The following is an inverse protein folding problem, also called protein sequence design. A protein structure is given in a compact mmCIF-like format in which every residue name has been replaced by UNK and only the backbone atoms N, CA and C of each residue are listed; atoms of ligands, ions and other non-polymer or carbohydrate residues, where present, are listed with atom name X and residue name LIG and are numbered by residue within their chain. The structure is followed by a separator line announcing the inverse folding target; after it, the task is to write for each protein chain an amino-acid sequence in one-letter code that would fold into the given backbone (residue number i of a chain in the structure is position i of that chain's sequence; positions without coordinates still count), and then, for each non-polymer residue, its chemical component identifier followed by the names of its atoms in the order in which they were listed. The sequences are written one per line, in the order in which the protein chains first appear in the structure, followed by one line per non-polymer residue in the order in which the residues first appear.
data_IF_478427618466
#
_entry.id   IF_478427618466
#
_cell.length_a   1.000
_cell.length_b   1.000
_cell.length_c   1.000
_cell.angle_alpha   90.00
_cell.angle_beta   90.00
_cell.angle_gamma   90.00
#
_symmetry.space_group_name_H-M   'P 1'
#
loop_
_entity.id
_entity.type
_entity.pdbx_description
1 polymer ?
#
# COMPACT_ATOMS: atom_id res chain seq x y z
N UNK A 1 -10.99 -18.07 21.57
CA UNK A 1 -12.13 -17.10 21.25
C UNK A 1 -11.20 -16.51 20.31
N UNK A 2 -12.06 -16.07 19.09
CA UNK A 2 -11.82 -15.59 17.82
C UNK A 2 -12.44 -14.24 18.48
N UNK A 3 -11.45 -13.20 18.20
CA UNK A 3 -11.64 -11.42 17.66
C UNK A 3 -10.64 -11.17 17.03
N UNK A 4 -11.41 -10.37 16.10
CA UNK A 4 -10.78 -9.31 15.13
C UNK A 4 -11.03 -8.10 15.51
N UNK A 5 -9.54 -7.36 15.13
CA UNK A 5 -9.46 -5.99 15.47
C UNK A 5 -9.50 -5.56 13.48
N UNK A 6 -10.28 -5.01 13.36
CA UNK A 6 -10.30 -3.75 12.19
C UNK A 6 -9.66 -2.97 12.44
N UNK A 7 -8.50 -2.22 11.55
CA UNK A 7 -7.80 -1.12 11.28
C UNK A 7 -8.14 -0.70 10.17
N UNK A 8 -8.57 0.70 10.25
CA UNK A 8 -9.26 1.45 9.00
C UNK A 8 -8.01 2.59 9.07
N UNK A 9 -7.12 2.35 8.19
CA UNK A 9 -6.16 4.14 7.86
C UNK A 9 -6.92 4.57 6.64
N UNK A 10 -7.16 6.35 7.42
CA UNK A 10 -8.13 7.16 6.63
C UNK A 10 -6.98 8.42 6.44
N UNK A 11 -6.86 9.01 5.38
CA UNK A 11 -6.66 10.47 5.01
C UNK A 11 -7.61 11.45 4.32
N UNK A 12 -8.17 12.56 5.01
CA UNK A 12 -9.31 13.43 3.98
C UNK A 12 -10.24 12.14 3.19
N UNK A 13 -10.97 11.25 3.52
CA UNK A 13 -11.64 10.63 2.81
C UNK A 13 -12.88 10.32 4.46
N UNK A 14 -13.74 11.33 4.63
CA UNK A 14 -14.53 10.92 5.83
C UNK A 14 -15.71 10.19 5.31
N UNK A 15 -16.12 10.79 3.84
CA UNK A 15 -17.60 9.90 3.51
C UNK A 15 -17.50 8.90 3.42
N UNK A 16 -16.12 8.52 2.70
CA UNK A 16 -16.60 6.75 2.91
C UNK A 16 -16.27 6.05 4.30
N UNK A 17 -15.29 6.51 5.27
CA UNK A 17 -15.04 6.23 6.76
C UNK A 17 -16.52 6.10 7.22
N UNK A 18 -17.35 7.02 6.82
CA UNK A 18 -18.96 7.20 7.48
C UNK A 18 -19.55 6.26 7.37
N UNK A 19 -19.65 5.95 5.63
CA UNK A 19 -20.19 5.15 4.84
C UNK A 19 -20.10 3.61 5.73
N UNK A 20 -18.72 3.20 5.72
CA UNK A 20 -18.67 1.91 6.61
C UNK A 20 -19.08 1.96 7.52
N UNK A 21 -18.32 2.66 8.05
CA UNK A 21 -19.27 2.42 9.67
C UNK A 21 -20.66 2.75 10.11
N UNK A 22 -21.24 3.37 9.37
CA UNK A 22 -22.62 3.23 9.35
C UNK A 22 -23.45 1.78 9.37
N UNK A 23 -22.62 1.75 8.37
CA UNK A 23 -23.17 0.00 7.98
C UNK A 23 -23.13 -0.86 9.09
N UNK A 24 -21.69 -1.08 8.91
CA UNK A 24 -20.83 -1.65 10.69
C UNK A 24 -21.96 -1.66 11.99
N UNK A 25 -22.07 -0.25 12.12
CA UNK A 25 -22.94 0.01 13.44
C UNK A 25 -24.64 -0.45 13.04
N UNK A 26 -25.21 -0.29 12.26
CA UNK A 26 -26.62 -0.83 12.02
C UNK A 26 -26.61 -2.50 11.46
N UNK A 27 -25.54 -2.62 10.63
CA UNK A 27 -25.92 -4.57 10.96
C UNK A 27 -24.94 -5.17 11.65
N UNK A 28 -24.33 -4.99 12.07
CA UNK A 28 -23.28 -5.97 13.28
C UNK A 28 -23.74 -5.48 15.48
N UNK A 29 -23.21 -4.15 15.22
CA UNK A 29 -22.93 -3.26 16.78
C UNK A 29 -24.65 -3.19 17.27
N UNK A 30 -25.49 -2.45 16.26
CA UNK A 30 -26.38 -2.37 16.92
C UNK A 30 -28.16 -3.57 16.97
N UNK A 31 -27.19 -4.39 15.98
CA UNK A 31 -28.34 -5.80 15.83
C UNK A 31 -28.15 -6.84 16.74
N UNK A 32 -28.97 -7.31 17.55
CA UNK A 32 -29.35 -7.71 19.23
C UNK A 32 -28.67 -9.17 18.69
N UNK A 33 -29.20 -9.65 17.52
CA UNK A 33 -28.64 -10.89 17.12
C UNK A 33 -27.55 -11.33 16.23
N UNK A 34 -26.87 -10.26 16.51
CA UNK A 34 -25.43 -10.12 15.70
C UNK A 34 -24.76 -11.30 16.03
N UNK A 35 -24.41 -12.38 15.03
CA UNK A 35 -23.48 -13.56 15.43
C UNK A 35 -21.96 -12.81 15.94
N UNK A 36 -21.74 -11.73 15.53
CA UNK A 36 -20.38 -11.38 15.82
C UNK A 36 -19.83 -9.91 16.34
N UNK A 37 -20.94 -9.15 17.04
CA UNK A 37 -21.17 -7.96 17.67
C UNK A 37 -19.95 -7.76 19.09
N UNK A 38 -19.66 -9.23 19.58
CA UNK A 38 -18.98 -8.81 20.48
C UNK A 38 -17.04 -10.14 20.37
N UNK A 39 -17.35 -10.33 18.75
CA UNK A 39 -15.91 -10.68 18.30
C UNK A 39 -15.12 -9.47 17.24
N UNK A 40 -15.73 -7.93 17.33
CA UNK A 40 -15.11 -6.99 16.13
C UNK A 40 -15.13 -6.34 17.02
N UNK A 41 -13.74 -5.68 16.66
CA UNK A 41 -13.17 -4.18 17.60
C UNK A 41 -12.61 -3.07 16.18
N UNK A 42 -12.98 -2.31 15.81
CA UNK A 42 -12.77 -1.32 14.69
C UNK A 42 -11.87 0.12 15.41
N UNK A 43 -10.42 -0.01 14.83
CA UNK A 43 -9.23 0.92 14.91
C UNK A 43 -9.29 1.67 13.46
N UNK A 44 -9.63 3.07 14.50
CA UNK A 44 -9.79 4.50 13.06
C UNK A 44 -8.47 4.63 13.05
N UNK A 45 -7.41 4.89 12.38
CA UNK A 45 -6.37 5.49 12.31
C UNK A 45 -6.53 6.89 11.51
N UNK A 46 -6.64 8.08 12.19
CA UNK A 46 -6.67 9.11 11.32
C UNK A 46 -5.25 10.07 10.59
N UNK A 47 -4.61 9.88 9.76
CA UNK A 47 -3.69 10.71 9.30
C UNK A 47 -3.96 12.51 8.89
N UNK A 48 -5.32 12.63 8.50
CA UNK A 48 -5.56 14.02 7.94
C UNK A 48 -6.31 14.37 9.02
N UNK A 49 -6.80 13.73 10.28
CA UNK A 49 -7.21 14.73 11.87
C UNK A 49 -8.49 15.34 10.94
N UNK A 50 -8.66 14.86 10.14
CA UNK A 50 -10.15 15.76 9.72
C UNK A 50 -11.77 14.78 10.22
N UNK A 51 -11.93 13.71 10.79
CA UNK A 51 -12.66 12.95 11.08
C UNK A 51 -13.12 13.65 12.58
N UNK A 52 -14.55 13.70 12.52
CA UNK A 52 -15.45 13.99 13.73
C UNK A 52 -16.20 12.99 14.24
N UNK A 53 -16.56 12.98 15.71
CA UNK A 53 -17.37 11.59 15.85
C UNK A 53 -18.73 11.58 15.55
N UNK A 54 -19.19 10.96 14.65
CA UNK A 54 -20.49 10.54 13.75
C UNK A 54 -20.80 9.07 13.98
N UNK A 55 -19.99 8.18 14.66
CA UNK A 55 -20.41 6.67 15.16
C UNK A 55 -21.21 6.44 16.33
N UNK A 56 -20.76 7.46 17.46
CA UNK A 56 -21.54 7.14 18.96
C UNK A 56 -20.80 7.13 19.07
N UNK A 57 -21.26 6.74 20.82
CA UNK A 57 -20.63 5.96 21.73
C UNK A 57 -20.30 4.72 21.87
N UNK A 58 -19.97 3.62 20.85
CA UNK A 58 -20.01 2.19 20.63
C UNK A 58 -18.29 2.13 21.04
N UNK A 59 -18.57 1.26 22.02
CA UNK A 59 -17.27 0.95 22.67
C UNK A 59 -16.05 -0.01 22.33
N UNK A 60 -16.98 -0.58 21.02
CA UNK A 60 -16.28 -1.27 20.03
C UNK A 60 -15.41 -0.23 19.34
N UNK A 61 -15.18 0.80 18.54
CA UNK A 61 -14.84 1.51 17.89
C UNK A 61 -13.85 2.87 18.65
N UNK A 62 -12.68 2.45 18.37
CA UNK A 62 -11.47 3.19 18.66
C UNK A 62 -11.09 4.41 17.71
N UNK A 63 -10.51 5.53 18.20
CA UNK A 63 -10.43 6.74 17.20
C UNK A 63 -9.07 7.18 17.77
N UNK A 64 -7.98 7.20 17.07
CA UNK A 64 -7.15 7.92 16.44
C UNK A 64 -6.01 8.38 15.87
N UNK A 65 -6.01 10.29 16.04
CA UNK A 65 -5.37 10.92 15.26
C UNK A 65 -4.28 10.75 14.88
N UNK A 66 -3.49 10.59 13.96
CA UNK A 66 -2.17 10.49 13.26
C UNK A 66 -1.46 11.22 12.82
N UNK A 67 -0.07 11.06 12.94
CA UNK A 67 1.06 12.31 11.93
C UNK A 67 0.73 11.55 10.45
N UNK A 68 0.90 12.02 9.52
CA UNK A 68 0.96 11.38 8.07
C UNK A 68 2.22 10.99 7.64
N UNK A 69 2.18 9.58 7.91
CA UNK A 69 3.47 8.86 7.51
C UNK A 69 2.78 7.61 6.39
N UNK A 70 1.55 8.42 5.57
CA UNK A 70 1.00 7.64 4.52
C UNK A 70 0.16 6.34 5.04
N UNK A 71 0.12 5.60 4.05
CA UNK A 71 -0.36 3.96 4.46
C UNK A 71 0.27 3.41 5.56
N UNK A 72 1.62 2.84 5.23
CA UNK A 72 2.94 2.35 6.25
C UNK A 72 2.45 2.94 7.29
N UNK A 73 2.38 3.82 7.61
CA UNK A 73 2.23 4.45 9.11
C UNK A 73 0.67 4.68 9.65
N UNK A 74 0.07 4.44 9.06
CA UNK A 74 -1.62 4.81 9.50
C UNK A 74 -1.70 3.09 9.81
N UNK A 75 -1.46 2.26 9.04
CA UNK A 75 -1.55 0.59 9.45
C UNK A 75 -1.08 -0.03 10.40
N UNK A 76 0.77 0.91 10.55
CA UNK A 76 1.43 0.30 11.64
C UNK A 76 0.78 0.97 13.09
N UNK A 77 0.22 2.44 12.97
CA UNK A 77 -0.50 2.95 14.42
C UNK A 77 -1.25 2.18 14.95
N UNK A 78 -2.34 1.70 13.57
CA UNK A 78 -3.60 0.73 14.49
C UNK A 78 -3.15 -0.45 14.70
N UNK A 79 -1.84 -1.48 13.91
CA UNK A 79 -1.25 -2.67 14.32
C UNK A 79 -0.47 -2.53 16.17
N UNK A 80 -0.07 -1.12 16.57
CA UNK A 80 0.65 -0.97 17.66
C UNK A 80 -0.50 -0.32 18.73
N UNK A 81 -1.88 -0.07 18.24
CA UNK A 81 -2.81 0.36 19.17
C UNK A 81 -3.18 -1.18 19.59
N UNK A 82 -3.70 -2.16 18.62
CA UNK A 82 -3.67 -3.35 18.57
C UNK A 82 -2.76 -4.16 19.48
N UNK A 83 -2.26 -4.22 19.50
CA UNK A 83 -0.98 -5.06 20.37
C UNK A 83 -0.98 -4.31 21.70
N UNK A 84 -1.41 -2.72 22.12
CA UNK A 84 -1.23 -2.48 23.38
C UNK A 84 -2.73 -2.50 23.75
N UNK A 85 -3.58 -3.12 23.10
CA UNK A 85 -5.02 -2.90 23.73
C UNK A 85 -5.37 -4.52 24.86
N UNK A 86 -6.27 -3.99 26.03
CA UNK A 86 -6.28 -4.77 26.98
C UNK A 86 -7.10 -6.09 26.45
N UNK A 87 -7.71 -5.82 25.18
CA UNK A 87 -8.19 -6.91 24.86
C UNK A 87 -7.40 -8.05 23.30
N UNK A 88 -7.44 -9.03 23.77
CA UNK A 88 -6.97 -10.20 23.24
C UNK A 88 -7.13 -10.63 22.03
N UNK A 89 -6.79 -9.84 20.57
CA UNK A 89 -6.92 -10.26 19.40
C UNK A 89 -6.42 -11.55 18.70
N UNK A 90 -7.26 -12.35 18.30
CA UNK A 90 -7.00 -13.56 17.52
C UNK A 90 -6.06 -13.30 15.95
N UNK A 91 -6.33 -12.33 15.50
CA UNK A 91 -6.76 -12.19 13.86
C UNK A 91 -6.71 -10.00 14.14
N UNK A 92 -6.16 -9.36 13.36
CA UNK A 92 -6.00 -8.15 12.25
C UNK A 92 -6.55 -8.03 10.99
N UNK A 93 -8.02 -7.38 11.11
CA UNK A 93 -7.73 -6.69 9.63
C UNK A 93 -7.43 -5.61 9.43
N UNK A 94 -7.04 -4.99 7.87
CA UNK A 94 -6.64 -4.39 7.62
C UNK A 94 -8.00 -3.86 6.46
N UNK A 95 -8.07 -2.34 6.25
CA UNK A 95 -9.32 -2.08 5.38
C UNK A 95 -8.67 -0.22 5.23
N UNK A 96 -8.73 -0.27 3.68
CA UNK A 96 -8.22 0.87 2.83
C UNK A 96 -9.80 1.50 2.84
N UNK A 97 -9.81 2.84 3.61
CA UNK A 97 -10.77 3.99 3.43
C UNK A 97 -11.71 4.26 2.46
N UNK A 98 -11.08 3.62 1.26
CA UNK A 98 -12.05 3.97 -0.07
C UNK A 98 -12.57 3.02 -0.55
N UNK A 99 -12.60 1.98 0.12
CA UNK A 99 -13.66 0.75 0.02
C UNK A 99 -15.19 0.88 0.09
N UNK A 100 -16.16 -0.12 -0.20
CA UNK A 100 -17.44 0.17 0.38
C UNK A 100 -17.30 -1.38 0.40
N UNK A 101 -17.89 -1.73 1.86
CA UNK A 101 -17.81 -3.55 1.70
C UNK A 101 -19.75 -3.76 2.52
N UNK A 102 -19.46 -4.76 2.21
CA UNK A 102 -20.82 -5.52 3.12
C UNK A 102 -20.69 -6.05 4.73
N UNK A 103 -21.02 -5.54 5.27
CA UNK A 103 -21.34 -6.52 6.68
C UNK A 103 -21.47 -7.77 6.86
N UNK A 104 -21.99 -8.55 5.67
CA UNK A 104 -21.84 -9.84 5.46
C UNK A 104 -20.71 -10.83 5.70
N UNK A 105 -19.56 -9.89 4.65
CA UNK A 105 -18.35 -10.07 4.53
C UNK A 105 -17.46 -10.18 5.59
N UNK A 106 -18.10 -9.00 7.00
CA UNK A 106 -17.05 -9.51 8.13
C UNK A 106 -17.76 -10.77 9.08
N UNK A 107 -19.03 -10.76 8.88
CA UNK A 107 -19.64 -12.42 9.39
C UNK A 107 -19.06 -13.55 8.91
N UNK A 108 -18.89 -13.48 7.44
CA UNK A 108 -18.18 -14.70 6.74
C UNK A 108 -16.83 -14.78 7.28
N UNK A 109 -15.77 -13.73 7.20
CA UNK A 109 -14.78 -13.47 7.85
C UNK A 109 -14.41 -14.57 9.20
N UNK A 110 -15.22 -14.04 10.10
CA UNK A 110 -14.95 -14.38 11.62
C UNK A 110 -15.50 -15.62 11.54
N UNK A 111 -16.95 -16.34 10.73
CA UNK A 111 -16.97 -17.64 11.03
C UNK A 111 -15.96 -18.91 10.36
N UNK A 112 -15.07 -17.84 8.99
CA UNK A 112 -14.50 -18.67 8.68
C UNK A 112 -12.99 -18.77 9.84
N UNK A 113 -12.81 -17.77 10.06
CA UNK A 113 -11.46 -17.82 11.49
C UNK A 113 -12.32 -18.53 12.73
N UNK A 114 -13.19 -19.00 12.87
CA UNK A 114 -13.89 -19.67 13.76
C UNK A 114 -13.41 -21.29 13.39
N UNK A 115 -13.40 -21.64 12.43
CA UNK A 115 -13.81 -23.15 11.78
C UNK A 115 -12.31 -23.65 11.57
N UNK A 116 -11.38 -22.33 11.12
CA UNK A 116 -10.33 -22.87 10.53
C UNK A 116 -9.42 -23.81 11.81
N UNK A 117 -8.41 -24.67 10.98
CA UNK A 117 -7.73 -25.44 11.94
C UNK A 117 -6.60 -25.24 12.73
N UNK A 118 -6.42 -25.45 13.88
CA UNK A 118 -4.94 -25.12 14.76
C UNK A 118 -3.96 -24.85 13.98
N UNK A 119 -3.46 -25.91 12.98
CA UNK A 119 -2.22 -26.00 12.30
C UNK A 119 -2.31 -24.98 11.18
N UNK A 120 -3.32 -24.15 10.58
CA UNK A 120 -3.53 -23.30 9.29
C UNK A 120 -3.38 -21.79 10.15
N UNK A 121 -2.08 -21.48 11.12
CA UNK A 121 -2.23 -20.57 12.15
C UNK A 121 -1.48 -19.58 11.00
N UNK A 122 -0.65 -19.77 9.87
CA UNK A 122 -0.26 -18.44 9.16
C UNK A 122 -0.97 -18.16 7.81
N UNK A 123 -2.31 -18.54 7.86
CA UNK A 123 -3.26 -17.92 6.63
C UNK A 123 -3.80 -16.16 6.54
N UNK A 124 -3.29 -15.58 5.52
CA UNK A 124 -3.54 -14.38 5.27
C UNK A 124 -4.71 -14.39 4.55
N UNK A 125 -6.35 -13.97 4.93
CA UNK A 125 -7.59 -14.21 4.22
C UNK A 125 -7.79 -12.66 3.81
N UNK A 126 -7.22 -12.67 1.74
CA UNK A 126 -8.09 -11.53 1.48
C UNK A 126 -9.17 -11.25 0.44
N UNK A 127 -9.40 -10.50 0.74
CA UNK A 127 -10.68 -9.66 -0.14
C UNK A 127 -10.37 -9.97 -1.43
N UNK A 128 -11.51 -10.52 -2.56
CA UNK A 128 -11.61 -9.93 -3.76
C UNK A 128 -11.79 -8.22 -4.14
N UNK A 129 -11.10 -8.26 -4.96
CA UNK A 129 -11.09 -6.48 -5.07
C UNK A 129 -12.07 -6.60 -6.42
N UNK A 130 -13.51 -6.07 -5.93
CA UNK A 130 -14.26 -5.54 -7.45
C UNK A 130 -14.69 -3.96 -7.24
N UNK A 131 -14.84 -3.37 -8.71
CA UNK A 131 -15.11 -2.33 -8.99
C UNK A 131 -16.85 -1.65 -8.78
N UNK A 132 -16.41 -0.52 -7.61
CA UNK A 132 -17.75 0.20 -7.69
C UNK A 132 -18.94 0.60 -8.78
N UNK A 133 -18.07 1.26 -9.81
CA UNK A 133 -18.81 1.34 -11.34
C UNK A 133 -19.27 0.09 -11.86
N UNK A 134 -18.49 -0.88 -11.79
CA UNK A 134 -18.78 -2.35 -12.53
C UNK A 134 -18.74 -3.45 -11.17
N UNK A 135 -20.14 -3.36 -10.61
CA UNK A 135 -19.76 -4.31 -8.92
C UNK A 135 -19.61 -5.89 -9.63
N UNK A 136 -20.02 -6.56 -10.54
CA UNK A 136 -19.78 -8.19 -11.02
C UNK A 136 -18.40 -8.23 -11.06
N UNK A 137 -17.90 -6.87 -11.67
CA UNK A 137 -16.20 -7.14 -12.02
C UNK A 137 -15.29 -6.68 -11.10
N UNK A 138 -14.37 -8.33 -11.13
CA UNK A 138 -13.16 -8.54 -10.31
C UNK A 138 -12.22 -7.95 -10.93
N UNK A 139 -11.35 -6.74 -9.60
CA UNK A 139 -10.07 -6.42 -10.44
C UNK A 139 -8.97 -7.40 -10.46
N UNK A 140 -9.41 -8.39 -9.05
CA UNK A 140 -7.87 -8.47 -8.72
C UNK A 140 -8.46 -9.71 -7.47
N UNK A 141 -7.93 -10.83 -7.22
CA UNK A 141 -7.90 -11.77 -6.38
C UNK A 141 -6.67 -11.90 -5.07
N UNK A 142 -5.86 -11.04 -5.26
CA UNK A 142 -4.44 -10.68 -4.44
C UNK A 142 -3.13 -10.98 -5.91
N UNK A 143 -2.24 -10.88 -5.61
CA UNK A 143 -1.11 -10.37 -6.53
C UNK A 143 0.05 -11.69 -6.15
N UNK A 144 1.01 -11.63 -7.31
CA UNK A 144 2.26 -12.54 -7.05
C UNK A 144 3.45 -11.16 -7.78
N UNK A 145 4.43 -11.81 -7.00
CA UNK A 145 5.44 -10.64 -7.06
C UNK A 145 6.56 -11.00 -7.89
N UNK A 146 6.45 -10.18 -9.12
CA UNK A 146 7.89 -10.06 -10.31
C UNK A 146 8.69 -9.17 -9.53
N UNK A 147 9.83 -9.83 -8.93
CA UNK A 147 10.39 -9.43 -8.63
C UNK A 147 12.24 -8.74 -9.61
N UNK A 148 12.00 -9.52 -10.69
CA UNK A 148 12.67 -9.64 -11.82
C UNK A 148 12.86 -8.45 -12.64
N UNK A 149 10.93 -8.52 -13.16
CA UNK A 149 10.06 -7.26 -13.52
C UNK A 149 9.70 -5.67 -12.80
N UNK A 150 9.72 -6.10 -11.43
CA UNK A 150 9.47 -5.04 -10.23
C UNK A 150 8.11 -4.54 -10.28
N UNK A 151 6.99 -5.40 -10.16
CA UNK A 151 5.80 -5.28 -10.68
C UNK A 151 5.02 -6.61 -10.09
N UNK A 152 3.87 -6.05 -9.90
CA UNK A 152 2.45 -6.98 -9.43
C UNK A 152 2.24 -8.14 -10.76
N UNK A 153 1.89 -9.22 -10.41
CA UNK A 153 1.08 -9.78 -11.31
C UNK A 153 -0.08 -10.27 -10.82
N UNK A 154 -1.23 -9.30 -11.19
CA UNK A 154 -2.61 -9.68 -10.52
C UNK A 154 -3.18 -11.39 -10.62
N UNK A 155 -3.83 -11.90 -9.31
CA UNK A 155 -4.27 -12.80 -10.31
C UNK A 155 -5.60 -13.25 -9.95
N UNK A 156 -6.50 -14.11 -11.08
CA UNK A 156 -7.77 -13.60 -11.41
C UNK A 156 -8.48 -12.45 -12.03
N UNK A 157 -7.62 -11.83 -12.72
CA UNK A 157 -7.71 -10.22 -13.25
C UNK A 157 -8.90 -9.83 -13.91
N UNK A 158 -9.60 -8.77 -13.95
CA UNK A 158 -10.47 -8.34 -14.65
C UNK A 158 -11.47 -9.69 -14.97
N UNK A 159 -12.07 -10.56 -13.69
CA UNK A 159 -12.93 -11.02 -13.93
C UNK A 159 -14.74 -11.23 -14.15
N UNK A 160 -15.41 -11.15 -14.81
CA UNK A 160 -16.74 -10.50 -15.11
C UNK A 160 -17.52 -11.91 -14.48
N UNK A 161 -18.08 -11.71 -12.74
CA UNK A 161 -18.53 -12.73 -12.21
C UNK A 161 -20.80 -12.47 -12.25
N UNK A 162 -21.07 -12.18 -13.50
CA UNK A 162 -22.48 -11.63 -13.76
C UNK A 162 -23.05 -13.24 -13.55
N UNK A 163 -22.86 -14.62 -13.93
CA UNK A 163 -23.82 -16.07 -13.88
C UNK A 163 -22.86 -16.49 -12.35
N UNK A 164 -23.46 -17.96 -12.05
CA UNK A 164 -23.19 -18.43 -11.18
C UNK A 164 -22.19 -19.53 -11.29
N UNK A 165 -22.13 -19.31 -12.93
CA UNK A 165 -20.72 -20.52 -13.51
C UNK A 165 -19.83 -20.21 -13.12
N UNK A 166 -19.67 -18.42 -13.68
CA UNK A 166 -18.47 -17.45 -12.98
C UNK A 166 -17.98 -17.41 -11.67
N UNK A 167 -18.99 -17.24 -10.81
CA UNK A 167 -18.81 -17.41 -9.36
C UNK A 167 -17.83 -18.51 -9.19
N UNK A 168 -18.72 -19.73 -9.95
CA UNK A 168 -18.41 -21.25 -9.16
C UNK A 168 -16.55 -21.28 -9.86
N UNK A 169 -16.29 -20.92 -11.24
CA UNK A 169 -14.75 -20.86 -11.59
C UNK A 169 -14.25 -19.91 -11.33
N UNK A 170 -14.17 -18.55 -10.21
CA UNK A 170 -13.46 -18.29 -9.52
C UNK A 170 -13.15 -19.13 -8.28
N UNK A 171 -13.51 -19.88 -7.74
CA UNK A 171 -13.28 -21.25 -6.68
C UNK A 171 -11.75 -21.72 -7.05
N UNK A 172 -11.63 -21.92 -8.56
CA UNK A 172 -10.45 -22.30 -8.59
C UNK A 172 -8.71 -21.81 -7.72
N UNK A 173 -8.45 -23.19 -6.84
CA UNK A 173 -7.15 -21.98 -5.95
C UNK A 173 -6.01 -21.76 -7.14
N UNK A 174 -5.74 -20.97 -6.85
CA UNK A 174 -4.13 -20.11 -7.13
C UNK A 174 -3.15 -19.76 -6.39
N UNK A 175 -2.32 -19.71 -6.45
CA UNK A 175 -0.95 -19.32 -5.92
C UNK A 175 -0.84 -17.83 -5.62
N UNK A 176 -1.28 -17.36 -4.37
CA UNK A 176 -1.35 -16.02 -4.06
C UNK A 176 -0.42 -15.50 -3.12
N UNK A 177 0.83 -14.51 -3.35
CA UNK A 177 1.94 -14.12 -2.87
C UNK A 177 1.76 -13.16 -1.66
N UNK A 178 0.67 -12.33 -2.02
CA UNK A 178 0.67 -11.09 -1.37
C UNK A 178 -1.18 -10.64 -1.78
N UNK A 179 -1.79 -9.85 -1.14
CA UNK A 179 -3.13 -8.99 -1.29
C UNK A 179 -2.94 -7.23 -0.82
N UNK A 180 -3.22 -6.71 -1.04
CA UNK A 180 -3.31 -5.30 -0.76
C UNK A 180 -4.16 -5.01 0.37
N UNK A 181 -4.51 -4.24 1.27
CA UNK A 181 -4.70 -3.61 2.49
C UNK A 181 -5.81 -2.79 2.19
N UNK A 182 -6.90 -3.31 1.08
CA UNK A 182 -7.65 -3.23 1.37
C UNK A 182 -8.74 -3.64 1.61
N UNK A 183 -8.48 -4.88 1.92
CA UNK A 183 -9.34 -5.93 2.65
C UNK A 183 -8.30 -6.86 2.96
N UNK A 184 -7.15 -7.18 3.94
CA UNK A 184 -6.77 -8.27 4.15
C UNK A 184 -6.36 -8.80 6.07
N UNK A 185 -7.25 -9.57 6.07
CA UNK A 185 -7.13 -10.41 7.86
C UNK A 185 -5.63 -11.41 7.87
N UNK A 186 -4.89 -11.44 8.73
CA UNK A 186 -4.37 -11.97 9.00
C UNK A 186 -4.31 -12.20 10.90
N UNK A 187 -3.58 -13.38 11.00
CA UNK A 187 -3.17 -13.67 12.61
C UNK A 187 -2.33 -12.22 13.46
N UNK A 188 -2.82 -12.36 15.10
CA UNK A 188 -1.83 -10.85 15.34
C UNK A 188 -0.77 -11.44 15.97
N UNK A 189 -0.41 -11.87 15.68
CA UNK A 189 0.81 -13.12 15.74
C UNK A 189 1.91 -12.67 14.91
N UNK A 190 1.62 -12.55 13.56
CA UNK A 190 2.27 -11.66 12.50
C UNK A 190 3.35 -10.90 12.95
N UNK A 191 2.70 -9.67 13.88
CA UNK A 191 2.61 -8.48 13.84
C UNK A 191 3.55 -8.89 15.60
N UNK A 192 4.74 -8.30 16.23
CA UNK A 192 5.23 -8.11 17.20
C UNK A 192 6.31 -6.72 17.14
N UNK A 193 7.47 -6.78 18.49
CA UNK A 193 8.50 -5.49 18.47
C UNK A 193 8.74 -5.41 17.82
N UNK A 194 9.70 -6.54 16.81
CA UNK A 194 10.62 -6.41 15.77
C UNK A 194 10.01 -6.96 14.56
N UNK A 195 8.73 -6.82 14.31
CA UNK A 195 8.42 -7.26 12.67
C UNK A 195 6.58 -6.21 12.21
N UNK A 196 7.32 -4.99 12.46
CA UNK A 196 5.70 -3.77 11.69
C UNK A 196 6.50 -3.77 10.38
N UNK A 197 5.47 -3.30 9.47
CA UNK A 197 5.98 -2.72 8.32
C UNK A 197 7.20 -1.54 8.39
N UNK A 198 7.73 -2.00 6.85
CA UNK A 198 8.76 -1.03 6.66
C UNK A 198 8.12 0.61 6.63
N UNK A 199 9.02 1.56 6.93
CA UNK A 199 8.08 2.95 6.66
C UNK A 199 8.19 3.44 5.08
N UNK A 200 7.51 3.09 4.16
CA UNK A 200 7.39 3.08 2.85
C UNK A 200 6.95 4.20 2.41
N UNK A 201 5.71 4.96 3.32
CA UNK A 201 4.87 5.82 2.91
C UNK A 201 3.73 5.60 2.42
N UNK A 202 3.45 4.86 0.87
CA UNK A 202 2.57 4.26 0.43
C UNK A 202 3.04 3.52 -0.92
N UNK A 203 2.54 2.95 -0.92
CA UNK A 203 2.65 1.40 -2.37
C UNK A 203 3.77 0.51 -1.89
N UNK A 204 3.92 -0.95 -1.97
CA UNK A 204 4.57 -1.67 -1.74
C UNK A 204 4.64 -2.23 -0.39
N UNK A 205 4.04 -1.26 0.47
CA UNK A 205 4.17 -1.58 1.84
C UNK A 205 3.52 -2.91 2.27
N UNK A 206 1.93 -3.13 1.80
CA UNK A 206 1.79 -4.42 1.89
C UNK A 206 2.03 -5.92 1.32
N UNK A 207 2.83 -5.52 0.11
CA UNK A 207 3.78 -6.34 -0.74
C UNK A 207 4.64 -7.19 0.64
N UNK A 208 5.66 -6.02 0.59
CA UNK A 208 6.49 -6.04 1.31
C UNK A 208 6.14 -6.75 2.71
N UNK A 209 5.51 -6.46 3.59
CA UNK A 209 4.94 -7.66 5.17
C UNK A 209 4.83 -8.04 4.12
N UNK A 210 3.84 -8.89 3.12
CA UNK A 210 3.45 -10.14 3.16
C UNK A 210 4.57 -11.29 2.58
N UNK A 211 5.57 -10.45 1.74
CA UNK A 211 6.69 -11.12 1.24
C UNK A 211 7.52 -11.73 2.17
N UNK A 212 7.81 -10.98 3.11
CA UNK A 212 8.86 -10.83 4.50
C UNK A 212 7.92 -12.09 5.52
N UNK A 213 6.89 -12.16 5.52
CA UNK A 213 6.32 -12.85 6.61
C UNK A 213 6.07 -14.18 5.92
N UNK A 214 6.41 -14.45 4.43
CA UNK A 214 5.75 -15.94 4.34
C UNK A 214 4.08 -15.98 4.18
N UNK A 215 3.55 -15.29 3.77
CA UNK A 215 2.67 -15.03 3.94
C UNK A 215 1.72 -16.38 3.24
N UNK A 216 0.74 -16.79 3.52
CA UNK A 216 -0.11 -18.07 2.80
C UNK A 216 -1.79 -17.51 2.28
N UNK A 217 -1.31 -16.27 1.52
CA UNK A 217 -2.80 -15.69 0.88
C UNK A 217 -3.74 -16.78 0.65
N UNK A 218 -4.71 -16.40 0.58
CA UNK A 218 -5.99 -17.09 0.15
C UNK A 218 -7.11 -16.54 0.32
N UNK A 219 -8.30 -16.63 -1.08
CA UNK A 219 -9.41 -15.64 -1.35
C UNK A 219 -10.37 -16.90 -1.08
N UNK A 220 -11.59 -16.12 -0.77
CA UNK A 220 -12.59 -17.01 -1.04
C UNK A 220 -13.79 -16.11 -1.77
N UNK A 221 -14.56 -16.73 -2.69
CA UNK A 221 -15.54 -16.36 -2.78
C UNK A 221 -16.98 -16.44 -1.61
N UNK A 222 -17.17 -14.83 -1.75
CA UNK A 222 -17.97 -14.04 -0.64
C UNK A 222 -17.31 -13.37 0.15
N UNK A 223 -16.03 -13.21 0.18
CA UNK A 223 -15.33 -12.31 0.80
C UNK A 223 -14.47 -11.32 0.05
N UNK A 224 -14.92 -10.02 -0.65
CA UNK A 224 -14.75 -9.16 -1.43
C UNK A 224 -15.13 -7.82 -0.89
N UNK A 225 -14.70 -7.13 -1.53
CA UNK A 225 -14.84 -5.80 -1.29
C UNK A 225 -14.94 -4.65 -2.45
N UNK A 226 -15.44 -3.17 -2.83
CA UNK A 226 -15.55 -3.10 -3.85
C UNK A 226 -14.63 -1.61 -3.78
N UNK A 227 -14.10 -1.03 -4.42
CA UNK A 227 -13.29 -0.03 -4.74
C UNK A 227 -13.48 0.70 -6.12
N UNK A 228 -13.03 2.13 -6.15
CA UNK A 228 -13.28 2.40 -7.08
C UNK A 228 -12.74 2.76 -8.16
N UNK A 229 -12.79 2.86 -9.93
CA UNK A 229 -12.00 2.02 -10.43
C UNK A 229 -10.81 2.76 -10.43
N UNK A 230 -9.43 2.44 -10.52
CA UNK A 230 -8.14 2.79 -10.89
C UNK A 230 -7.90 4.24 -11.89
N UNK A 231 -8.01 5.77 -12.12
CA UNK A 231 -7.74 5.82 -13.12
C UNK A 231 -6.05 6.26 -13.62
N UNK A 232 -6.41 6.15 -14.74
CA UNK A 232 -5.25 5.40 -15.58
C UNK A 232 -4.15 6.57 -15.43
N UNK A 233 -4.20 7.36 -14.94
CA UNK A 233 -3.26 8.91 -14.62
C UNK A 233 -2.53 8.60 -13.66
N UNK A 234 -0.88 7.72 -14.26
CA UNK A 234 0.16 7.77 -13.34
C UNK A 234 0.94 9.13 -12.57
N UNK A 235 0.58 9.78 -11.18
CA UNK A 235 0.67 10.32 -10.68
C UNK A 235 2.67 10.86 -11.00
N UNK A 236 3.27 11.77 -10.85
CA UNK A 236 4.66 11.74 -10.49
C UNK A 236 5.15 11.57 -9.11
N UNK A 237 4.35 11.73 -8.35
CA UNK A 237 4.14 11.28 -6.66
C UNK A 237 4.35 10.09 -6.60
N UNK A 238 3.07 8.97 -7.42
CA UNK A 238 3.19 7.16 -7.45
C UNK A 238 4.15 7.48 -7.72
N UNK A 239 5.24 7.20 -8.90
CA UNK A 239 6.35 7.29 -9.54
C UNK A 239 7.28 7.38 -8.64
N UNK A 240 7.16 7.96 -8.10
CA UNK A 240 8.78 8.54 -7.08
C UNK A 240 8.80 7.05 -5.88
N UNK A 241 7.37 6.37 -5.14
CA UNK A 241 7.28 5.84 -4.15
C UNK A 241 7.20 4.55 -4.93
N UNK A 242 6.74 3.89 -6.02
CA UNK A 242 6.48 2.96 -6.82
C UNK A 242 7.99 2.82 -7.97
N UNK A 243 9.22 3.40 -7.62
CA UNK A 243 10.63 3.02 -8.20
C UNK A 243 11.41 3.00 -6.72
N UNK A 244 11.21 3.74 -6.04
CA UNK A 244 12.24 3.19 -4.51
C UNK A 244 11.79 2.55 -4.00
N UNK A 245 10.70 2.49 -3.80
CA UNK A 245 9.87 0.79 -2.71
C UNK A 245 10.24 -0.43 -3.86
N UNK A 246 9.85 -0.19 -4.44
CA UNK A 246 10.24 -1.64 -5.70
C UNK A 246 11.56 -1.93 -5.37
N UNK A 247 12.70 -1.31 -5.53
CA UNK A 247 14.12 -1.32 -5.20
C UNK A 247 14.53 -1.49 -3.86
N UNK A 248 13.73 -1.40 -2.43
CA UNK A 248 13.82 -1.46 -1.38
C UNK A 248 13.32 -3.05 -0.95
N UNK A 249 12.16 -3.36 -1.22
CA UNK A 249 11.48 -4.69 -1.62
C UNK A 249 12.85 -5.67 -1.89
N UNK A 250 13.25 -5.60 -3.32
CA UNK A 250 13.67 -6.16 -3.71
C UNK A 250 14.85 -6.83 -2.84
N UNK A 251 15.53 -5.48 -2.24
CA UNK A 251 16.71 -5.46 -1.43
C UNK A 251 16.54 -6.38 -0.23
N UNK A 252 15.46 -6.32 1.18
CA UNK A 252 14.73 -6.35 1.71
C UNK A 252 15.03 -7.99 1.70
N UNK A 253 13.63 -8.64 0.45
CA UNK A 253 14.25 -9.58 0.27
C UNK A 253 15.28 -11.09 -0.34
N UNK A 254 16.09 -9.96 -0.42
CA UNK A 254 17.12 -10.80 -1.04
C UNK A 254 17.18 -10.83 -2.42
N UNK A 255 16.19 -10.03 -3.06
CA UNK A 255 16.03 -10.20 -4.84
C UNK A 255 17.39 -9.56 -5.13
N UNK A 256 18.13 -9.60 -6.47
CA UNK A 256 18.93 -8.81 -6.50
C UNK A 256 18.61 -7.68 -7.47
N UNK A 257 19.03 -6.33 -6.83
CA UNK A 257 18.53 -5.71 -7.92
C UNK A 257 19.25 -5.57 -9.02
N UNK A 258 19.09 -4.84 -10.35
CA UNK A 258 19.39 -4.93 -11.24
C UNK A 258 18.82 -3.28 -11.79
N UNK A 259 19.91 -2.76 -12.16
CA UNK A 259 19.20 -1.52 -13.12
C UNK A 259 18.75 -2.01 -14.49
N UNK A 260 17.19 -1.56 -14.35
CA UNK A 260 16.11 -2.05 -15.53
C UNK A 260 16.66 -0.67 -16.64
N UNK A 261 17.96 -1.11 -17.21
CA UNK A 261 18.18 -0.28 -17.89
C UNK A 261 17.25 0.92 -18.77
N UNK A 262 17.04 -0.75 -19.94
CA UNK A 262 15.94 -0.37 -21.29
C UNK A 262 14.91 0.40 -20.75
N UNK A 263 13.93 -0.06 -19.71
CA UNK A 263 12.55 0.48 -18.99
C UNK A 263 12.82 1.41 -18.54
N UNK A 264 13.64 1.70 -17.60
CA UNK A 264 13.61 2.80 -16.91
C UNK A 264 14.52 3.81 -17.83
N UNK A 265 15.49 3.97 -18.36
CA UNK A 265 15.92 4.59 -19.27
C UNK A 265 14.93 5.22 -20.25
N UNK A 266 14.31 4.37 -20.66
CA UNK A 266 13.52 4.84 -21.78
C UNK A 266 12.07 5.63 -21.06
N UNK A 267 11.87 5.16 -20.01
CA UNK A 267 10.58 6.23 -19.10
C UNK A 267 11.66 7.49 -19.06
N UNK A 268 12.42 7.49 -18.29
CA UNK A 268 13.15 8.63 -18.23
C UNK A 268 13.65 9.40 -19.29
N UNK A 269 13.92 9.18 -20.36
CA UNK A 269 14.46 9.92 -21.77
C UNK A 269 13.10 10.36 -22.39
N UNK A 270 12.43 9.66 -22.19
CA UNK A 270 10.66 10.04 -22.77
C UNK A 270 10.14 10.99 -22.00
N UNK A 271 10.06 11.03 -20.92
CA UNK A 271 9.57 12.02 -19.96
C UNK A 271 10.27 13.34 -19.80
N UNK A 272 12.03 13.39 -20.19
CA UNK A 272 12.82 14.44 -20.67
C UNK A 272 12.69 15.08 -21.71
N UNK A 273 12.78 14.53 -23.10
CA UNK A 273 12.54 14.98 -24.00
C UNK A 273 10.72 15.41 -24.40
N UNK A 274 10.25 15.20 -23.98
CA UNK A 274 8.47 15.35 -23.98
C UNK A 274 8.40 16.97 -22.68
N UNK A 275 9.28 16.79 -22.07
CA UNK A 275 9.54 17.84 -21.25
C UNK A 275 9.14 18.00 -19.96
N UNK A 276 8.13 16.64 -19.22
CA UNK A 276 7.73 16.53 -18.35
C UNK A 276 8.76 16.11 -17.31
N UNK A 277 9.28 17.41 -16.54
CA UNK A 277 10.20 17.97 -15.81
C UNK A 277 9.72 17.07 -14.33
N UNK A 278 8.21 16.63 -14.27
CA UNK A 278 7.99 16.43 -12.96
C UNK A 278 8.14 15.09 -12.60
N UNK A 279 7.77 14.08 -13.35
CA UNK A 279 8.42 13.20 -13.79
C UNK A 279 9.67 12.67 -13.80
N UNK A 280 10.25 13.66 -14.15
CA UNK A 280 11.97 13.06 -14.67
C UNK A 280 12.47 13.86 -13.32
N UNK A 281 12.48 14.66 -12.24
CA UNK A 281 12.38 15.29 -10.61
C UNK A 281 12.19 13.49 -9.86
N UNK A 282 10.77 12.92 -10.22
CA UNK A 282 10.77 12.09 -9.37
C UNK A 282 11.33 10.48 -9.58
N UNK A 283 11.51 10.53 -10.39
CA UNK A 283 12.38 9.28 -10.73
C UNK A 283 14.01 9.60 -10.69
N UNK A 284 14.46 10.62 -10.70
CA UNK A 284 15.71 11.08 -10.36
C UNK A 284 15.52 10.88 -8.58
N UNK A 285 14.28 11.49 -8.07
CA UNK A 285 14.76 11.62 -6.50
C UNK A 285 14.61 10.05 -5.60
N UNK A 286 13.48 9.46 -6.69
CA UNK A 286 13.03 8.06 -6.08
C UNK A 286 14.81 7.16 -6.13
N UNK A 287 15.89 7.14 -6.95
CA UNK A 287 16.66 6.26 -7.19
C UNK A 287 17.90 7.44 -5.91
N UNK A 288 18.12 8.56 -5.82
CA UNK A 288 18.85 8.71 -5.39
C UNK A 288 18.80 8.48 -3.53
N UNK A 289 17.25 8.61 -3.79
CA UNK A 289 17.02 8.26 -1.87
C UNK A 289 17.10 6.87 -1.58
N UNK A 290 16.87 5.60 -2.48
CA UNK A 290 17.02 4.40 -2.60
C UNK A 290 18.76 4.40 -2.48
N UNK A 291 19.68 4.88 -3.20
CA UNK A 291 20.90 4.81 -3.33
C UNK A 291 21.44 5.49 -1.81
N UNK A 292 20.95 6.34 -1.19
CA UNK A 292 21.44 6.65 0.24
C UNK A 292 21.14 5.32 1.51
N UNK A 293 20.66 4.30 0.67
CA UNK A 293 19.84 3.19 1.70
C UNK A 293 19.56 3.34 2.71
N UNK A 294 19.46 2.71 4.14
CA UNK A 294 18.80 2.67 4.97
C UNK A 294 18.78 3.83 5.98
N UNK A 295 19.92 4.18 6.01
CA UNK A 295 19.54 5.96 6.46
C UNK A 295 18.76 6.63 5.86
N UNK A 296 18.16 6.78 4.74
CA UNK A 296 17.25 7.31 4.19
C UNK A 296 16.33 7.55 5.40
N UNK A 297 15.63 6.08 5.48
CA UNK A 297 14.39 5.77 6.56
C UNK A 297 14.57 6.33 7.85
N UNK A 298 15.68 5.84 8.41
CA UNK A 298 16.84 6.07 10.08
C UNK A 298 16.13 8.23 10.23
N UNK A 299 17.14 8.93 8.86
CA UNK A 299 17.18 10.28 9.15
C UNK A 299 16.17 11.10 8.55
N UNK A 300 15.38 10.65 7.55
CA UNK A 300 14.44 11.37 6.58
C UNK A 300 12.94 11.34 7.38
N UNK A 301 11.67 12.19 7.59
CA UNK A 301 10.91 12.46 7.99
C UNK A 301 10.10 12.36 6.98
N UNK A 302 9.16 10.69 6.95
CA UNK A 302 8.18 10.43 5.80
C UNK A 302 7.08 11.93 5.53
N UNK A 303 6.32 12.35 6.16
CA UNK A 303 5.67 13.42 6.00
C UNK A 303 6.43 14.80 5.51
N UNK A 304 7.14 15.23 6.30
CA UNK A 304 8.57 15.95 5.48
C UNK A 304 9.07 16.03 4.59
N UNK A 305 9.25 14.83 3.27
CA UNK A 305 9.88 14.16 2.59
C UNK A 305 8.50 14.03 1.51
N UNK A 306 7.41 13.94 2.29
CA UNK A 306 5.95 14.31 0.94
C UNK A 306 5.68 15.28 1.07
N UNK A 307 5.37 16.21 1.40
CA UNK A 307 5.83 17.49 1.17
C UNK A 307 6.80 18.74 0.55
N UNK A 308 8.02 17.91 0.61
CA UNK A 308 9.26 18.64 -0.37
C UNK A 308 8.49 18.24 -1.76
N UNK A 309 8.25 16.57 -1.99
CA UNK A 309 7.94 16.25 -3.10
C UNK A 309 6.75 16.99 -3.72
N UNK A 310 5.35 17.51 -2.94
CA UNK A 310 4.18 17.70 -3.30
C UNK A 310 4.53 19.10 -3.69
N UNK A 311 5.61 20.53 -3.11
CA UNK A 311 5.76 21.58 -2.99
C UNK A 311 6.51 21.70 -4.27
N UNK A 312 8.03 20.29 -4.64
CA UNK A 312 8.52 20.35 -5.79
C UNK A 312 7.41 20.51 -6.96
N UNK A 313 6.43 19.72 -7.13
CA UNK A 313 5.32 19.45 -8.13
C UNK A 313 4.88 20.54 -8.32
N UNK A 314 4.14 20.98 -7.36
CA UNK A 314 3.73 22.42 -7.32
C UNK A 314 4.35 23.89 -8.00
N UNK A 315 5.48 23.63 -7.92
CA UNK A 315 6.48 24.59 -8.32
C UNK A 315 6.92 24.60 -9.97
N UNK A 316 6.43 23.35 -10.50
CA UNK A 316 6.87 22.83 -11.74
C UNK A 316 5.56 23.28 -12.61
N UNK A 317 5.51 24.12 -13.40
CA UNK A 317 4.42 24.42 -14.29
C UNK A 317 4.02 23.32 -15.06
N UNK A 318 2.94 22.70 -15.27
CA UNK A 318 2.16 21.86 -15.71
C UNK A 318 2.41 22.07 -16.95
N UNK A 319 3.17 21.68 -18.42
CA UNK A 319 2.65 21.66 -19.60
C UNK A 319 1.70 21.28 -19.85
N UNK A 320 0.90 21.60 -21.08
CA UNK A 320 -0.55 21.86 -21.12
C UNK A 320 -0.01 20.40 -22.15
N UNK A 321 -1.50 19.52 -22.41
CA UNK A 321 -1.18 18.48 -22.94
C UNK A 321 -1.36 18.55 -24.45
N UNK A 322 0.08 17.94 -25.05
CA UNK A 322 0.47 18.26 -26.04
C UNK A 322 -0.42 17.50 -27.37
N UNK A 323 -0.99 18.14 -28.37
CA UNK A 323 -1.50 17.32 -29.46
C UNK A 323 0.27 16.43 -30.33
N UNK A 324 -0.36 15.53 -30.73
CA UNK A 324 1.28 14.52 -31.68
C UNK A 324 2.22 15.61 -32.55
N UNK A 325 1.52 16.21 -32.75
CA UNK A 325 2.52 17.57 -33.56
C UNK A 325 3.16 18.40 -32.81
N UNK A 326 2.84 18.81 -31.46
CA UNK A 326 3.24 19.43 -30.48
C UNK A 326 4.11 18.54 -29.83
N UNK A 327 4.27 17.62 -29.25
CA UNK A 327 4.84 16.59 -29.40
C UNK A 327 6.35 16.85 -29.74
N UNK A 328 6.51 16.15 -30.87
CA UNK A 328 7.44 16.56 -31.69
C UNK A 328 7.98 17.92 -31.97
N UNK A 329 7.38 18.83 -32.19
CA UNK A 329 8.00 20.15 -31.72
C UNK A 329 8.60 20.80 -30.45
N UNK A 330 7.79 19.77 -29.71
CA UNK A 330 8.74 20.17 -28.18
C UNK A 330 10.09 19.22 -27.91
N UNK A 331 9.84 17.86 -28.50
CA UNK A 331 10.81 17.39 -28.31
C UNK A 331 12.67 18.16 -29.07
N UNK A 332 11.98 18.53 -30.59
CA UNK A 332 13.41 19.58 -30.70
C UNK A 332 13.97 19.90 -30.10
N UNK A 333 13.07 20.95 -29.66
CA UNK A 333 13.17 22.07 -28.29
C UNK A 333 13.75 21.69 -27.06
N UNK A 334 13.43 20.91 -26.44
CA UNK A 334 13.65 20.03 -25.48
C UNK A 334 15.39 19.70 -25.34
N UNK A 335 15.85 19.19 -26.35
CA UNK A 335 17.30 18.88 -26.49
C UNK A 335 18.66 19.99 -26.91
N UNK A 336 17.77 21.41 -26.97
CA UNK A 336 18.93 22.15 -27.05
C UNK A 336 18.55 23.09 -25.82
N UNK A 337 18.19 22.52 -25.08
CA UNK A 337 17.91 23.44 -23.67
C UNK A 337 18.77 22.73 -22.55
N UNK A 338 19.66 23.82 -21.64
CA UNK A 338 20.47 23.23 -20.50
C UNK A 338 19.62 22.52 -19.42
N UNK A 339 18.53 22.73 -19.73
CA UNK A 339 17.68 21.59 -18.60
C UNK A 339 17.75 19.98 -19.04
N UNK A 340 17.70 19.77 -20.43
CA UNK A 340 18.08 18.38 -20.90
C UNK A 340 19.15 17.95 -20.65
N UNK A 341 20.42 18.91 -20.64
CA UNK A 341 21.87 17.67 -20.44
C UNK A 341 22.06 18.30 -19.26
N UNK A 342 21.43 18.61 -18.09
CA UNK A 342 21.46 18.72 -16.69
C UNK A 342 20.89 17.45 -16.03
N UNK A 343 19.44 16.99 -16.47
CA UNK A 343 19.13 15.73 -16.19
C UNK A 343 19.58 15.00 -17.10
N UNK A 344 20.26 15.13 -18.21
CA UNK A 344 21.25 13.41 -18.78
C UNK A 344 22.49 13.41 -18.04
N UNK A 345 22.87 14.42 -17.61
CA UNK A 345 24.11 14.30 -16.93
C UNK A 345 24.00 13.87 -15.30
N UNK A 346 22.76 14.22 -14.44
CA UNK A 346 23.07 13.81 -13.36
C UNK A 346 22.30 12.48 -13.19
N UNK A 347 21.79 12.18 -14.55
CA UNK A 347 20.96 10.03 -14.77
C UNK A 347 22.24 9.53 -15.08
N UNK A 348 23.41 9.92 -15.98
CA UNK A 348 24.33 8.88 -15.63
C UNK A 348 25.50 8.90 -14.58
N UNK A 349 25.62 9.71 -13.92
CA UNK A 349 26.08 9.91 -12.57
C UNK A 349 24.78 8.99 -11.65
N UNK A 350 24.13 8.92 -11.91
CA UNK A 350 23.15 8.14 -10.26
C UNK A 350 23.22 6.33 -11.16
N UNK A 351 22.98 6.40 -13.08
CA UNK A 351 23.40 5.23 -13.19
C UNK A 351 24.97 4.35 -12.63
N UNK A 352 26.02 5.14 -12.57
CA UNK A 352 27.31 4.90 -11.97
C UNK A 352 27.29 4.47 -11.06
N UNK A 353 27.00 5.55 -10.30
CA UNK A 353 26.60 5.39 -8.86
C UNK A 353 26.00 4.03 -8.74
N UNK A 354 24.75 3.87 -9.10
CA UNK A 354 23.66 2.43 -8.68
C UNK A 354 24.81 1.00 -9.47
N UNK A 355 25.27 1.24 -10.82
CA UNK A 355 26.24 -0.08 -10.65
C UNK A 355 27.44 -0.30 -9.71
N UNK A 356 28.25 0.46 -9.37
CA UNK A 356 29.19 0.32 -8.30
C UNK A 356 28.39 0.33 -7.07
N UNK A 357 27.25 0.45 -6.31
CA UNK A 357 27.20 0.57 -4.75
C UNK A 357 25.40 -0.70 -4.57
N UNK A 358 24.72 -0.37 -5.71
CA UNK A 358 23.51 -1.10 -5.12
C UNK A 358 23.78 -2.61 -4.54
N UNK A 359 24.53 -3.89 -4.93
CA UNK A 359 25.12 -4.71 -4.30
C UNK A 359 25.20 -4.40 -2.41
N UNK A 360 25.99 -3.45 -2.33
CA UNK A 360 26.55 -3.45 -0.80
C UNK A 360 25.20 -2.99 -0.25
N UNK A 361 23.99 -1.88 -1.12
CA UNK A 361 23.18 -1.11 0.02
C UNK A 361 21.80 -1.93 -0.45
N UNK A 362 21.59 -3.12 -1.24
CA UNK A 362 20.74 -4.36 -0.99
C UNK A 362 21.27 -5.17 0.05
N UNK A 363 22.54 -5.57 0.55
CA UNK A 363 23.23 -6.71 1.40
C UNK A 363 23.12 -5.44 2.68
N UNK A 364 22.80 -4.11 2.80
CA UNK A 364 22.87 -3.36 4.15
C UNK A 364 20.99 -3.41 4.28
N UNK A 365 20.33 -2.92 3.04
CA UNK A 365 18.54 -3.00 3.51
C UNK A 365 18.39 -5.07 4.16
N UNK A 366 18.58 -5.91 3.73
CA UNK A 366 18.88 -7.49 4.20
C UNK A 366 19.55 -7.62 5.35
N UNK A 367 20.03 -7.23 6.07
CA UNK A 367 20.81 -7.42 7.31
C UNK A 367 20.38 -6.34 8.28
N UNK A 368 19.99 -5.11 7.68
CA UNK A 368 19.38 -4.32 8.48
C UNK A 368 18.09 -3.58 8.72
N UNK A 369 16.98 -4.45 7.91
CA UNK A 369 15.85 -3.90 7.96
C UNK A 369 15.27 -4.08 8.99
N UNK A 370 15.77 -5.20 10.14
CA UNK A 370 14.98 -4.66 11.44
C UNK A 370 15.29 -3.73 12.03
N UNK A 371 16.41 -2.43 11.73
CA UNK A 371 16.58 -1.35 12.26
C UNK A 371 15.55 -0.25 12.15
N UNK A 372 14.39 -0.52 10.95
CA UNK A 372 13.28 0.33 10.52
C UNK A 372 12.23 -0.63 10.57
N UNK A 373 11.90 -1.21 11.24
CA UNK A 373 10.61 -2.17 11.10
C UNK A 373 10.37 -2.52 12.67
N UNK A 374 10.95 -2.43 13.94
CA UNK A 374 10.56 -2.30 15.11
C UNK A 374 9.79 -1.28 15.81
N UNK A 375 9.35 -1.91 17.22
CA UNK A 375 8.61 -1.05 18.20
C UNK A 375 9.05 0.45 18.57
N UNK A 376 10.35 0.36 18.38
CA UNK A 376 11.15 1.59 18.91
C UNK A 376 11.24 2.87 18.10
N UNK A 377 11.36 2.19 16.54
CA UNK A 377 11.30 2.84 15.12
C UNK A 377 10.72 3.51 15.55
N UNK A 378 9.46 2.83 14.76
CA UNK A 378 8.09 3.76 15.10
C UNK A 378 7.64 4.39 15.76
N UNK A 379 8.19 4.15 16.91
CA UNK A 379 7.37 4.79 18.44
C UNK A 379 7.85 6.30 18.25
N UNK A 380 9.13 6.32 17.85
CA UNK A 380 10.04 7.46 17.69
C UNK A 380 9.17 7.89 16.08
N UNK A 381 9.32 7.80 15.45
CA UNK A 381 8.47 8.25 14.10
C UNK A 381 7.32 8.77 14.19
N UNK A 382 6.10 8.02 14.86
CA UNK A 382 4.94 8.88 15.17
C UNK A 382 4.74 9.59 16.34
N UNK A 383 6.14 10.27 16.76
CA UNK A 383 5.83 10.95 17.81
C UNK A 383 5.62 12.54 16.90
N UNK A 384 4.89 13.38 17.42
CA UNK A 384 4.59 14.25 17.06
C UNK A 384 5.54 15.53 17.35
N UNK A 385 5.82 16.28 16.31
CA UNK A 385 7.12 17.23 17.31
C UNK A 385 6.50 18.48 18.10
#
# INVERSE_FOLDING_TARGET
VCKLAMVICTYNREEYVYSNLKTICSDIFDRPDSPIKDDLEIFIVDNGKSLQNQWGDHPQIHYYQNKNLGGSGGFTRGMLEVLQSQTQFSHILLCDDDITLDADVLVKNIQFLKIQKKEAKHIYLAGSMLYIDRPCTQHEAGARWDGINYKPIPVKPLLELNHPEDVLKNETEVSVDYAGWGYLCFPVSEINENNLPLPLFVKWDDTEFALRNHAQCITLNGIGFWHPSYQSNYSPTLTYYDIRNSFVINACLGIPNHFKQRKLTKFFFANLVYGNLAMVKCILWAINDYLYGIRFFQTTDGQKNHQKLQNMLKAIQTIPKHTKKEKVLCSFKSLFSLNFWHYTFYWFRLVIQFVFTHNKIDQQFKQQQLQICNIHFWKELLKED
#
